data_IF_391116748221
#
_entry.id   IF_391116748221
#
_cell.length_a   1.000
_cell.length_b   1.000
_cell.length_c   1.000
_cell.angle_alpha   90.00
_cell.angle_beta   90.00
_cell.angle_gamma   90.00
#
_symmetry.space_group_name_H-M   'P 1'
#
loop_
_entity.id
_entity.type
_entity.pdbx_description
1 polymer ?
#
# COMPACT_ATOMS: atom_id res chain seq x y z
N UNK A 1 -17.55 -23.70 -2.62
CA UNK A 1 -17.90 -22.09 -2.45
C UNK A 1 -18.08 -21.17 -3.25
N UNK A 2 -18.73 -20.20 -3.07
CA UNK A 2 -19.35 -19.58 -4.13
C UNK A 2 -18.58 -18.48 -4.58
N UNK A 3 -17.96 -17.95 -5.69
CA UNK A 3 -17.49 -16.59 -6.25
C UNK A 3 -18.40 -15.70 -6.41
N UNK A 4 -18.77 -14.89 -5.51
CA UNK A 4 -19.89 -14.33 -4.65
C UNK A 4 -19.08 -12.73 -4.82
N UNK A 5 -19.48 -12.04 -5.80
CA UNK A 5 -18.89 -10.69 -5.68
C UNK A 5 -19.81 -9.89 -5.00
N UNK A 6 -19.45 -9.07 -4.04
CA UNK A 6 -19.90 -8.36 -2.93
C UNK A 6 -19.51 -6.51 -3.89
N UNK A 7 -18.69 -6.46 -4.09
CA UNK A 7 -19.57 -4.94 -5.30
C UNK A 7 -18.70 -4.96 -6.02
N UNK A 8 -19.27 -3.49 -7.33
CA UNK A 8 -18.29 -3.51 -8.32
C UNK A 8 -16.95 -2.12 -7.81
N UNK A 9 -16.02 -2.35 -8.46
CA UNK A 9 -14.69 -0.66 -8.34
C UNK A 9 -14.19 -1.02 -9.52
N UNK A 10 -14.45 1.19 -10.05
CA UNK A 10 -14.17 0.94 -10.86
C UNK A 10 -13.26 1.93 -11.00
N UNK A 11 -12.18 2.48 -10.03
CA UNK A 11 -11.04 2.89 -9.73
C UNK A 11 -9.98 2.33 -10.23
N UNK A 12 -8.71 2.88 -10.19
CA UNK A 12 -7.55 2.16 -9.78
C UNK A 12 -7.24 1.59 -8.63
N UNK A 13 -6.51 0.23 -8.45
CA UNK A 13 -5.52 0.04 -7.04
C UNK A 13 -4.41 -0.07 -7.24
N UNK A 14 -3.84 0.39 -6.51
CA UNK A 14 -2.40 0.69 -6.44
C UNK A 14 -1.76 -0.22 -5.30
N UNK A 15 -1.27 -1.41 -5.31
CA UNK A 15 -0.63 -2.08 -4.41
C UNK A 15 0.92 -2.16 -3.66
N UNK A 16 1.16 -1.55 -2.81
CA UNK A 16 2.60 -1.48 -2.11
C UNK A 16 3.16 -2.61 -1.47
N UNK A 17 3.80 -3.23 -1.73
CA UNK A 17 4.44 -4.70 -1.61
C UNK A 17 3.50 -5.41 -2.30
N UNK A 18 4.84 -6.59 -2.31
CA UNK A 18 4.11 -7.95 -3.52
C UNK A 18 4.88 -8.97 -2.86
N UNK A 19 5.06 -8.91 -1.68
CA UNK A 19 5.56 -10.37 -0.84
C UNK A 19 4.29 -11.30 -0.61
N UNK A 20 4.11 -12.60 0.74
CA UNK A 20 3.18 -12.97 0.76
C UNK A 20 1.81 -12.59 0.74
N UNK A 21 1.94 -11.44 1.51
CA UNK A 21 0.24 -10.79 1.61
C UNK A 21 0.15 -10.34 0.59
N UNK A 22 0.88 -9.66 -0.54
CA UNK A 22 0.01 -8.59 -1.53
C UNK A 22 -0.39 -10.00 -2.29
N UNK A 23 0.07 -11.23 -2.59
CA UNK A 23 0.47 -12.14 -3.35
C UNK A 23 -1.26 -13.20 -2.99
N UNK A 24 -1.32 -12.82 -1.88
CA UNK A 24 -2.35 -13.55 -1.28
C UNK A 24 -3.56 -12.92 -1.32
N UNK A 25 -3.47 -12.08 -1.31
CA UNK A 25 -4.75 -10.94 -1.37
C UNK A 25 -5.21 -11.04 -2.66
N UNK A 26 -4.22 -10.94 -3.69
CA UNK A 26 -4.94 -10.36 -5.00
C UNK A 26 -5.69 -11.61 -5.55
N UNK A 27 -5.81 -12.75 -5.46
CA UNK A 27 -6.63 -13.74 -5.94
C UNK A 27 -8.15 -13.15 -4.94
N UNK A 28 -7.96 -13.03 -3.84
CA UNK A 28 -9.58 -12.63 -2.98
C UNK A 28 -10.00 -11.38 -3.58
N UNK A 29 -9.22 -10.58 -4.45
CA UNK A 29 -9.76 -9.46 -4.96
C UNK A 29 -10.47 -9.68 -5.85
N UNK A 30 -9.81 -10.10 -6.91
CA UNK A 30 -10.12 -10.49 -7.59
C UNK A 30 -11.17 -11.40 -8.03
N UNK A 31 -11.39 -12.33 -7.13
CA UNK A 31 -12.11 -13.25 -6.98
C UNK A 31 -13.51 -12.81 -6.55
N UNK A 32 -13.69 -12.05 -5.39
CA UNK A 32 -14.71 -11.00 -4.27
C UNK A 32 -15.13 -9.81 -4.93
N UNK A 33 -14.28 -8.97 -5.72
CA UNK A 33 -14.57 -7.47 -6.24
C UNK A 33 -14.72 -7.65 -7.67
N UNK A 34 -15.70 -7.17 -8.36
CA UNK A 34 -15.81 -7.13 -9.87
C UNK A 34 -15.12 -5.76 -10.26
N UNK A 35 -13.53 -5.99 -10.73
CA UNK A 35 -12.82 -5.29 -11.39
C UNK A 35 -11.74 -6.25 -12.28
N UNK A 36 -11.01 -5.43 -12.94
CA UNK A 36 -10.29 -5.74 -14.13
C UNK A 36 -9.14 -6.15 -13.88
N UNK A 37 -8.21 -6.97 -14.39
CA UNK A 37 -6.26 -6.79 -13.94
C UNK A 37 -5.68 -5.79 -14.51
N UNK A 38 -6.22 -5.04 -15.69
CA UNK A 38 -5.45 -3.90 -16.10
C UNK A 38 -6.25 -2.68 -15.27
N UNK A 39 -6.86 -2.76 -13.57
CA UNK A 39 -6.94 -1.63 -13.19
C UNK A 39 -5.85 -1.42 -12.08
N UNK A 40 -5.51 -2.71 -11.63
CA UNK A 40 -3.56 -3.23 -10.51
C UNK A 40 -2.73 -3.34 -11.10
N UNK A 41 -2.04 -2.07 -10.73
CA UNK A 41 -0.67 -2.04 -10.41
C UNK A 41 -0.04 -2.14 -9.25
N UNK A 42 1.09 -2.87 -8.96
CA UNK A 42 1.59 -3.44 -8.21
C UNK A 42 3.14 -2.47 -8.30
N UNK A 43 3.66 -2.18 -7.25
CA UNK A 43 4.76 -1.26 -6.24
C UNK A 43 5.72 -1.90 -5.57
N UNK A 44 6.91 -2.27 -5.88
CA UNK A 44 7.77 -3.07 -5.02
C UNK A 44 9.14 -2.81 -4.81
N UNK A 45 9.80 -2.67 -3.94
CA UNK A 45 10.93 -3.01 -3.62
C UNK A 45 12.18 -3.93 -4.03
N UNK A 46 11.69 -5.26 -4.98
CA UNK A 46 12.62 -6.28 -4.95
C UNK A 46 11.46 -6.89 -6.28
N UNK A 47 11.97 -7.41 -6.73
CA UNK A 47 11.21 -8.70 -7.96
C UNK A 47 10.98 -9.50 -7.88
N UNK A 48 10.26 -9.74 -6.46
CA UNK A 48 9.34 -10.94 -5.78
C UNK A 48 8.32 -10.81 -5.75
N UNK A 49 7.52 -11.54 -6.56
CA UNK A 49 6.05 -11.53 -7.22
C UNK A 49 5.79 -11.34 -8.81
N UNK A 50 7.22 -10.49 -9.59
CA UNK A 50 6.71 -10.59 -10.57
C UNK A 50 6.20 -11.84 -11.50
N UNK A 51 6.39 -13.15 -11.81
CA UNK A 51 5.65 -13.80 -12.25
C UNK A 51 4.36 -14.35 -12.02
N UNK A 52 4.35 -14.24 -10.82
CA UNK A 52 2.39 -13.65 -10.38
C UNK A 52 1.95 -12.85 -11.30
N UNK A 53 2.49 -11.68 -10.82
CA UNK A 53 2.10 -10.02 -11.43
C UNK A 53 1.59 -10.72 -12.91
N UNK A 54 2.96 -11.22 -13.72
CA UNK A 54 2.65 -11.52 -15.26
C UNK A 54 1.26 -12.59 -15.65
N UNK A 55 1.27 -13.54 -14.70
CA UNK A 55 0.26 -14.75 -14.77
C UNK A 55 -1.19 -14.12 -14.10
N UNK A 56 -1.04 -13.19 -13.83
CA UNK A 56 -2.91 -12.48 -13.62
C UNK A 56 -3.11 -11.54 -14.63
N UNK A 57 -1.79 -10.86 -15.06
CA UNK A 57 -1.90 -9.98 -16.43
C UNK A 57 -1.91 -8.47 -15.76
N UNK A 58 -1.45 -8.71 -14.74
CA UNK A 58 -1.42 -7.23 -13.73
C UNK A 58 0.17 -6.12 -14.17
N UNK A 59 0.26 -5.07 -13.95
CA UNK A 59 1.21 -4.42 -14.14
C UNK A 59 2.25 -4.29 -12.85
N UNK A 60 3.31 -4.14 -13.29
CA UNK A 60 4.39 -4.44 -11.87
C UNK A 60 5.24 -3.62 -11.96
N UNK A 61 5.25 -2.62 -11.07
CA UNK A 61 6.88 -1.51 -10.99
C UNK A 61 7.94 -2.10 -10.17
N UNK A 62 9.08 -2.02 -10.40
CA UNK A 62 10.13 -2.26 -9.55
C UNK A 62 10.60 -1.34 -9.05
N UNK A 63 10.24 -0.27 -8.09
CA UNK A 63 10.38 1.08 -7.37
C UNK A 63 10.50 1.06 -6.00
N UNK A 64 11.52 0.63 -5.12
CA UNK A 64 11.64 1.31 -3.63
C UNK A 64 10.82 2.51 -3.49
N UNK A 65 10.20 2.68 -2.52
CA UNK A 65 9.23 4.10 -2.19
C UNK A 65 10.12 4.24 -0.72
N UNK A 66 10.96 5.61 -1.23
CA UNK A 66 11.64 6.65 0.23
C UNK A 66 10.69 7.93 0.33
N UNK A 67 11.26 8.13 1.30
CA UNK A 67 11.07 9.60 1.75
C UNK A 67 10.50 10.47 0.59
N UNK A 68 11.93 10.53 -0.37
CA UNK A 68 12.03 11.88 -1.32
C UNK A 68 11.58 11.19 -2.79
N UNK A 69 10.87 10.01 -2.59
CA UNK A 69 10.22 9.65 -4.48
C UNK A 69 9.19 9.31 -4.07
N UNK A 70 8.63 8.92 -3.20
CA UNK A 70 6.93 8.36 -2.70
C UNK A 70 5.63 9.27 -3.40
N UNK A 71 6.18 10.46 -3.25
CA UNK A 71 4.97 11.58 -4.46
C UNK A 71 5.01 11.38 -5.62
N UNK A 72 6.33 11.26 -6.10
CA UNK A 72 6.77 11.67 -7.43
C UNK A 72 6.14 10.21 -7.93
N UNK A 73 6.49 9.41 -7.18
CA UNK A 73 6.39 7.57 -8.25
C UNK A 73 4.26 7.87 -7.92
N UNK A 74 4.26 7.95 -6.69
CA UNK A 74 2.67 7.83 -6.39
C UNK A 74 1.41 8.44 -7.18
N UNK A 75 1.78 9.95 -7.05
CA UNK A 75 0.75 11.02 -7.65
C UNK A 75 0.29 10.72 -8.93
N UNK A 76 0.72 10.42 -10.21
CA UNK A 76 0.23 10.14 -11.13
C UNK A 76 -0.44 8.99 -11.05
N UNK A 77 -0.48 7.79 -10.39
CA UNK A 77 -1.16 6.46 -10.00
C UNK A 77 -2.52 6.83 -9.26
N UNK A 78 -2.70 7.66 -8.13
CA UNK A 78 -3.29 8.24 -7.60
C UNK A 78 -4.91 9.33 -7.78
N UNK A 79 -5.92 8.87 -7.77
CA UNK A 79 -6.84 10.09 -8.46
C UNK A 79 -7.91 9.75 -7.14
N UNK A 80 -9.35 10.48 -7.57
CA UNK A 80 -10.38 10.61 -6.52
C UNK A 80 -10.98 8.74 -6.68
N UNK A 81 -11.73 8.63 -5.38
CA UNK A 81 -12.16 7.11 -5.96
C UNK A 81 -11.33 5.66 -6.80
N UNK A 82 -10.05 6.46 -6.22
CA UNK A 82 -8.88 5.04 -6.09
C UNK A 82 -8.61 4.22 -5.05
N UNK A 83 -8.21 3.48 -4.91
CA UNK A 83 -7.65 2.93 -4.04
C UNK A 83 -6.18 2.66 -3.58
N UNK A 84 -5.39 2.69 -2.38
CA UNK A 84 -4.02 2.46 -2.61
C UNK A 84 -4.10 1.10 -1.06
N UNK A 85 -3.70 -0.14 -1.57
CA UNK A 85 -3.57 -0.99 -0.95
C UNK A 85 -2.24 -1.52 -0.05
N UNK A 86 -1.99 -0.81 1.31
CA UNK A 86 -0.13 -1.10 1.59
C UNK A 86 0.03 -2.31 2.04
N UNK A 87 0.59 -3.24 2.05
CA UNK A 87 1.01 -4.74 2.45
C UNK A 87 2.68 -4.68 2.00
N UNK A 88 3.21 -3.54 2.26
CA UNK A 88 4.93 -3.48 2.40
C UNK A 88 5.48 -2.89 4.20
N UNK A 89 6.82 -3.21 3.78
CA UNK A 89 7.58 -2.76 4.93
C UNK A 89 8.06 -1.93 4.36
N UNK A 90 9.04 -1.13 5.85
CA UNK A 90 10.03 -0.37 5.20
C UNK A 90 9.27 1.25 4.62
N UNK A 91 7.81 1.09 4.42
CA UNK A 91 7.26 2.56 3.96
C UNK A 91 6.14 2.96 4.82
N UNK A 92 6.56 4.32 5.17
CA UNK A 92 5.49 5.17 6.08
C UNK A 92 3.82 5.05 5.63
N UNK A 93 3.25 4.15 6.76
CA UNK A 93 1.98 4.57 6.75
C UNK A 93 1.30 6.38 6.81
N UNK A 94 1.92 6.73 8.13
CA UNK A 94 1.13 8.18 7.83
C UNK A 94 1.37 8.81 7.30
N UNK A 95 2.88 8.87 6.08
CA UNK A 95 3.03 9.78 4.52
C UNK A 95 2.46 8.94 3.57
N UNK A 96 1.48 7.83 3.64
CA UNK A 96 0.59 7.50 2.96
C UNK A 96 -0.92 7.87 2.61
N UNK A 97 -1.07 7.71 4.53
CA UNK A 97 -2.52 8.10 4.61
C UNK A 97 -2.71 9.29 4.22
N UNK A 98 -1.56 10.50 4.75
CA UNK A 98 -1.50 12.04 4.09
C UNK A 98 -1.50 11.83 2.53
N UNK A 99 -1.03 11.33 2.12
CA UNK A 99 -0.89 11.42 0.26
C UNK A 99 -2.10 10.96 -0.21
N UNK A 100 -2.90 9.97 0.48
CA UNK A 100 -3.83 9.47 -0.17
C UNK A 100 -5.22 10.32 -0.10
N UNK A 101 -5.27 11.03 1.13
CA UNK A 101 -6.25 11.65 1.67
C UNK A 101 -6.15 13.11 0.83
N UNK A 102 -4.83 13.46 0.53
CA UNK A 102 -4.47 14.80 -0.71
C UNK A 102 -5.53 14.64 -1.89
N UNK A 103 -4.92 13.39 -2.18
CA UNK A 103 -5.06 12.99 -3.82
C UNK A 103 -6.99 12.56 -3.49
N UNK A 104 -7.67 12.37 -2.23
CA UNK A 104 -9.05 11.62 -2.41
C UNK A 104 -8.95 10.08 -3.28
N UNK A 105 -8.06 9.08 -2.26
CA UNK A 105 -8.38 8.09 -3.00
C UNK A 105 -8.36 7.30 -1.32
N UNK A 106 -8.73 6.19 -1.05
CA UNK A 106 -8.83 5.29 -0.27
C UNK A 106 -7.55 4.59 0.08
N UNK A 107 -7.10 4.39 1.23
CA UNK A 107 -6.08 3.59 1.97
C UNK A 107 -6.69 2.34 2.94
N UNK A 108 -5.31 1.65 2.92
CA UNK A 108 -5.65 0.21 3.87
C UNK A 108 -4.59 -0.33 4.27
N UNK A 109 -4.23 -0.70 5.22
CA UNK A 109 -2.78 -1.25 5.37
C UNK A 109 -3.28 -2.49 6.57
N UNK A 110 -1.89 -3.29 7.22
CA UNK A 110 -1.93 -3.84 8.05
C UNK A 110 -1.06 -3.62 9.22
N UNK A 111 -0.51 -2.92 8.73
CA UNK A 111 0.57 -1.73 10.49
C UNK A 111 0.58 -0.27 10.34
N UNK A 112 0.94 0.03 10.96
CA UNK A 112 1.42 1.44 11.01
C UNK A 112 3.38 1.79 10.98
N UNK A 113 3.56 1.28 9.76
CA UNK A 113 5.21 1.51 9.99
C UNK A 113 5.98 2.56 9.37
N UNK A 114 6.73 2.93 9.95
CA UNK A 114 7.85 4.08 9.57
C UNK A 114 8.66 3.75 8.77
N UNK A 115 9.48 4.99 8.11
CA UNK A 115 10.52 5.12 6.99
C UNK A 115 11.68 4.06 7.45
N UNK A 116 12.45 3.08 6.56
CA UNK A 116 13.62 3.08 7.06
C UNK A 116 14.79 3.40 8.36
N UNK A 117 14.89 2.98 9.65
CA UNK A 117 15.52 3.08 10.77
C UNK A 117 14.88 3.24 11.52
N UNK A 118 13.60 4.11 11.02
CA UNK A 118 12.22 4.28 12.48
C UNK A 118 11.94 3.34 13.66
N UNK A 119 12.26 2.03 13.39
CA UNK A 119 12.36 1.11 14.30
C UNK A 119 13.93 0.72 15.07
N UNK A 120 15.38 1.07 14.59
CA UNK A 120 16.01 1.27 15.14
C UNK A 120 17.18 1.87 15.47
N UNK A 121 16.32 3.32 15.34
CA UNK A 121 17.29 4.70 15.46
C UNK A 121 17.81 4.43 17.20
N UNK A 122 19.21 4.54 17.55
CA UNK A 122 19.74 4.23 18.53
C UNK A 122 19.40 5.64 19.08
N UNK A 123 19.49 7.02 18.70
CA UNK A 123 19.05 8.17 19.17
C UNK A 123 17.95 8.42 19.93
N UNK A 124 16.52 7.47 19.27
CA UNK A 124 15.61 7.95 19.73
C UNK A 124 15.33 6.78 21.25
N UNK A 125 14.37 7.83 22.32
CA UNK A 125 14.19 6.67 23.82
C UNK A 125 13.16 5.86 22.97
N UNK A 126 13.12 4.61 23.71
CA UNK A 126 12.49 3.26 23.16
C UNK A 126 10.97 3.26 22.73
N UNK A 127 10.29 4.70 24.20
CA UNK A 127 9.02 4.96 23.67
C UNK A 127 8.72 5.54 22.53
N UNK A 128 9.71 6.34 22.07
CA UNK A 128 9.41 6.98 20.30
C UNK A 128 9.62 5.82 19.11
N UNK A 129 10.06 4.78 19.80
CA UNK A 129 9.77 3.56 18.46
C UNK A 129 8.90 2.34 19.09
N UNK A 130 8.04 2.84 20.26
CA UNK A 130 6.70 1.92 20.58
C UNK A 130 5.65 1.73 19.19
N UNK A 131 4.87 0.98 18.70
CA UNK A 131 3.24 1.23 18.47
C UNK A 131 2.68 2.26 18.77
N UNK A 132 2.60 2.48 20.29
CA UNK A 132 1.91 3.42 20.92
C UNK A 132 2.71 5.01 20.25
N UNK A 133 3.70 5.22 20.16
CA UNK A 133 3.91 6.30 19.80
C UNK A 133 3.88 6.78 17.93
N UNK A 134 3.61 5.69 17.03
CA UNK A 134 3.39 5.34 15.44
C UNK A 134 2.23 5.61 15.12
N UNK A 135 1.03 4.42 16.45
CA UNK A 135 -0.44 4.42 16.65
C UNK A 135 -0.93 6.54 16.87
N UNK A 136 -0.42 7.13 17.94
CA UNK A 136 -0.50 8.62 17.93
C UNK A 136 0.38 9.30 17.05
N UNK A 137 1.20 9.29 15.77
CA UNK A 137 1.27 10.09 14.78
C UNK A 137 0.21 9.72 14.22
N UNK A 138 -0.45 8.76 13.89
CA UNK A 138 -1.62 8.47 12.72
C UNK A 138 -2.72 9.23 13.17
N UNK A 139 -3.00 9.25 14.66
CA UNK A 139 -4.28 9.83 15.20
C UNK A 139 -4.01 11.14 14.88
N UNK A 140 -2.69 11.64 14.82
CA UNK A 140 -2.41 13.32 14.81
C UNK A 140 -3.02 13.96 12.92
N UNK A 141 -3.43 12.80 12.44
CA UNK A 141 -3.47 13.26 11.26
C UNK A 141 -5.57 13.21 11.26
N UNK A 142 -5.93 12.59 11.79
CA UNK A 142 -7.44 12.83 12.18
C UNK A 142 -8.02 14.16 12.10
N UNK A 143 -9.03 14.65 11.48
CA UNK A 143 -9.18 16.29 11.54
C UNK A 143 -10.18 16.56 12.57
#
# INVERSE_FOLDING_TARGET
MLDKKYTAFSGRLVIIGFGSIGQGVLPLLLRHIEMRPGQITVITAEPRGYEEAVEYGIEFIEAGLTHENYRAVLEPLLGRGDFLLNVSVDVSSVALIGLCRERGALYLDTCIEPWPGGYTDPNLPPAARSNYALRESALALRP
#
